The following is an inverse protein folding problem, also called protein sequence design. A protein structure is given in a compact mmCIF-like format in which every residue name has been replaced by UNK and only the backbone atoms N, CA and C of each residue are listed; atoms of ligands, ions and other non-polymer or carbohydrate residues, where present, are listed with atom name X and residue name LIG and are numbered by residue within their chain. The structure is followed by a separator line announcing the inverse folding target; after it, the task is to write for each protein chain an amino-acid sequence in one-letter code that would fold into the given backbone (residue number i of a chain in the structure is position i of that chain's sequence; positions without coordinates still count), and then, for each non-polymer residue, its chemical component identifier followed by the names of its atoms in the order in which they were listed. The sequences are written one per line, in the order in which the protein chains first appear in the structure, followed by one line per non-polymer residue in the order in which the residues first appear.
data_IF_199708553421
#
_entry.id   IF_199708553421
#
_cell.length_a   1.000
_cell.length_b   1.000
_cell.length_c   1.000
_cell.angle_alpha   90.00
_cell.angle_beta   90.00
_cell.angle_gamma   90.00
#
_symmetry.space_group_name_H-M   'P 1'
#
loop_
_entity.id
_entity.type
_entity.pdbx_description
1 polymer ?
#
# COMPACT_ATOMS: atom_id res chain seq x y z
N UNK A 1 -2.79 -18.64 -9.28
CA UNK A 1 -2.78 -16.96 -9.44
C UNK A 1 -2.17 -16.61 -10.13
N UNK A 2 -2.16 -16.01 -11.47
CA UNK A 2 -1.78 -15.33 -12.14
C UNK A 2 -0.86 -14.17 -11.78
N UNK A 3 0.04 -14.39 -11.52
CA UNK A 3 0.89 -12.98 -10.49
C UNK A 3 0.93 -11.46 -11.76
N UNK A 4 0.51 -10.39 -11.65
CA UNK A 4 0.75 -9.25 -12.36
C UNK A 4 1.87 -9.09 -12.50
N UNK A 5 2.28 -8.28 -13.76
CA UNK A 5 3.81 -7.83 -14.07
C UNK A 5 3.45 -6.15 -13.29
N UNK A 6 2.66 -5.91 -12.90
CA UNK A 6 2.16 -4.28 -12.30
C UNK A 6 1.58 -4.52 -11.09
N UNK A 7 2.26 -4.28 -9.75
CA UNK A 7 1.09 -3.79 -8.61
C UNK A 7 0.58 -2.15 -8.61
N UNK A 8 -0.26 -1.98 -8.35
CA UNK A 8 -0.79 -0.50 -8.69
C UNK A 8 -1.22 -0.56 -6.77
N UNK A 9 -0.78 -0.14 -5.90
CA UNK A 9 -1.84 -0.10 -4.48
C UNK A 9 -2.37 1.41 -4.11
N UNK A 10 -3.54 1.55 -3.89
CA UNK A 10 -4.28 3.27 -3.56
C UNK A 10 -4.48 2.65 -2.11
N UNK A 11 -4.00 3.91 -1.22
CA UNK A 11 -4.26 4.04 0.51
C UNK A 11 -4.52 5.56 0.54
N UNK A 12 -5.84 5.97 1.15
CA UNK A 12 -5.83 6.96 1.14
C UNK A 12 -5.63 7.26 3.01
N UNK A 13 -4.72 8.06 3.49
CA UNK A 13 -4.68 8.22 5.15
C UNK A 13 -5.73 9.36 5.81
N UNK A 14 -6.37 8.84 6.60
CA UNK A 14 -7.65 9.85 7.01
C UNK A 14 -6.47 9.73 8.32
N UNK A 15 -6.73 11.48 8.76
CA UNK A 15 -5.90 11.94 9.62
C UNK A 15 -5.60 11.04 11.42
N UNK A 16 -4.42 10.95 11.31
CA UNK A 16 -4.22 10.54 12.76
C UNK A 16 -4.03 8.99 13.26
N UNK A 17 -4.98 8.15 12.28
CA UNK A 17 -4.70 6.61 13.16
C UNK A 17 -4.17 5.78 11.74
N UNK A 18 -4.24 5.92 10.60
CA UNK A 18 -3.50 4.71 9.39
C UNK A 18 -2.14 4.97 9.48
N UNK A 19 -1.24 5.02 10.05
CA UNK A 19 0.26 5.03 9.90
C UNK A 19 0.09 3.22 8.98
N UNK A 20 0.47 3.39 8.19
CA UNK A 20 1.47 2.74 6.85
C UNK A 20 2.40 2.05 8.05
N UNK A 21 1.93 0.73 8.69
CA UNK A 21 3.29 -0.24 9.04
C UNK A 21 4.59 0.22 8.08
N UNK A 22 5.67 0.73 8.65
CA UNK A 22 6.84 0.79 7.78
C UNK A 22 7.43 -0.38 7.01
N UNK A 23 6.65 -1.64 7.38
CA UNK A 23 6.96 -3.02 6.73
C UNK A 23 6.19 -2.82 5.36
N UNK A 24 4.75 -1.98 5.31
CA UNK A 24 4.22 -2.23 4.02
C UNK A 24 5.12 -1.53 2.70
N UNK A 25 5.65 0.27 3.32
CA UNK A 25 6.33 0.82 2.49
C UNK A 25 7.84 -0.08 1.85
N UNK A 26 8.31 -1.05 3.30
CA UNK A 26 9.59 -1.42 2.63
C UNK A 26 9.46 -2.67 1.54
N UNK A 27 8.01 -3.04 1.08
CA UNK A 27 7.57 -4.63 0.96
C UNK A 27 7.42 -3.73 -0.96
N UNK A 28 7.55 -2.00 -1.14
CA UNK A 28 7.06 -1.27 -2.43
C UNK A 28 8.05 -0.91 -3.04
N UNK A 29 9.25 -0.77 -2.27
CA UNK A 29 10.69 0.28 -2.55
C UNK A 29 11.42 -0.79 -2.62
N UNK A 30 11.81 -0.46 -4.24
CA UNK A 30 12.91 -1.02 -4.93
C UNK A 30 14.41 -0.60 -4.38
N UNK A 31 14.53 -0.37 -2.99
CA UNK A 31 15.61 0.06 -2.20
C UNK A 31 16.36 -1.40 -1.65
N UNK A 32 17.75 -0.56 -2.39
CA UNK A 32 18.60 -1.72 -1.33
C UNK A 32 19.04 -1.20 -0.25
N UNK A 33 18.38 -2.19 0.75
CA UNK A 33 19.23 -2.32 2.32
C UNK A 33 18.13 -2.31 3.21
N UNK A 34 18.74 -2.81 4.74
CA UNK A 34 18.32 -3.30 5.69
C UNK A 34 18.11 -1.34 6.28
N UNK A 35 18.17 -0.64 5.79
CA UNK A 35 18.21 1.16 6.41
C UNK A 35 16.78 1.45 6.79
N UNK A 36 17.08 1.62 8.29
CA UNK A 36 16.29 1.76 9.36
C UNK A 36 16.30 3.75 9.22
N UNK A 37 16.85 3.75 8.75
CA UNK A 37 17.06 5.84 8.27
C UNK A 37 16.80 5.75 7.16
N UNK A 38 16.04 6.44 6.65
CA UNK A 38 15.86 7.49 5.47
C UNK A 38 16.10 8.59 5.22
N UNK A 39 16.67 8.85 3.77
CA UNK A 39 17.72 9.50 3.23
C UNK A 39 17.49 11.03 3.47
N UNK A 40 16.21 11.52 3.73
CA UNK A 40 15.63 12.67 4.66
C UNK A 40 15.91 12.72 5.88
N UNK A 41 16.31 12.11 7.02
CA UNK A 41 16.44 11.88 7.83
C UNK A 41 16.71 13.17 8.81
N UNK A 42 16.72 13.58 9.71
CA UNK A 42 17.38 14.80 10.32
C UNK A 42 19.23 13.63 11.10
N UNK A 43 20.08 14.86 10.61
CA UNK A 43 21.42 14.23 11.10
C UNK A 43 21.43 13.31 12.75
N UNK A 44 21.90 12.39 12.76
CA UNK A 44 22.46 11.50 14.16
C UNK A 44 20.88 11.05 14.36
N UNK A 45 19.82 10.86 13.32
CA UNK A 45 18.60 10.25 13.69
C UNK A 45 19.49 8.23 14.21
N UNK A 46 18.76 7.92 15.05
CA UNK A 46 19.00 6.75 15.50
C UNK A 46 18.32 5.53 14.83
N UNK A 47 17.24 5.89 14.10
CA UNK A 47 16.85 4.58 13.67
C UNK A 47 15.16 4.26 13.76
N UNK A 48 14.08 3.90 13.10
CA UNK A 48 13.18 4.03 14.09
C UNK A 48 13.05 1.72 14.95
N UNK A 49 14.00 1.69 13.99
CA UNK A 49 13.91 0.50 15.19
C UNK A 49 14.81 0.22 16.25
N UNK A 50 15.87 1.64 16.56
CA UNK A 50 16.57 1.63 17.38
C UNK A 50 15.82 2.10 19.13
N UNK A 51 16.62 1.48 19.76
CA UNK A 51 15.75 1.56 21.49
C UNK A 51 16.03 3.36 21.77
N UNK A 52 16.56 3.90 20.84
CA UNK A 52 16.24 5.29 21.07
C UNK A 52 15.50 6.27 20.33
N UNK A 53 14.72 5.61 19.45
CA UNK A 53 14.20 6.18 18.55
C UNK A 53 13.43 7.03 19.48
N UNK A 54 12.56 7.96 18.72
CA UNK A 54 12.21 9.21 19.46
C UNK A 54 12.45 9.53 21.14
N UNK A 55 13.20 9.07 21.41
CA UNK A 55 13.89 9.68 23.00
C UNK A 55 15.45 10.39 22.69
N UNK A 56 16.09 10.23 21.99
CA UNK A 56 17.20 11.03 21.37
C UNK A 56 16.97 12.66 21.33
N UNK A 57 17.56 13.44 21.99
CA UNK A 57 17.75 14.69 20.90
C UNK A 57 17.70 14.92 19.58
N UNK A 58 18.17 14.36 18.76
CA UNK A 58 18.18 14.52 17.06
C UNK A 58 16.38 13.92 16.86
N UNK A 59 15.82 13.33 17.52
CA UNK A 59 14.28 13.62 17.43
C UNK A 59 13.45 14.50 18.08
N UNK A 60 13.74 15.67 18.62
CA UNK A 60 13.07 16.86 18.93
C UNK A 60 12.71 17.58 17.73
N UNK A 61 11.08 17.93 17.97
CA UNK A 61 10.79 18.36 16.58
C UNK A 61 10.10 17.51 15.57
N UNK A 62 10.73 16.05 15.74
CA UNK A 62 10.19 15.11 14.45
C UNK A 62 8.54 14.87 14.45
N UNK A 63 7.86 14.87 13.34
CA UNK A 63 6.64 14.92 13.66
C UNK A 63 6.12 13.05 13.55
N UNK A 64 7.25 12.38 13.75
CA UNK A 64 7.02 11.16 14.10
C UNK A 64 7.60 10.67 15.98
N UNK A 65 7.90 11.63 16.33
CA UNK A 65 8.35 11.21 17.75
C UNK A 65 7.84 10.74 18.44
N UNK A 66 6.24 10.60 18.91
CA UNK A 66 5.71 10.29 19.93
C UNK A 66 5.34 8.44 19.37
N UNK A 67 5.60 8.44 17.95
CA UNK A 67 4.77 6.99 17.29
C UNK A 67 6.94 6.34 17.68
N UNK A 68 7.70 6.81 17.40
CA UNK A 68 9.34 6.48 17.75
C UNK A 68 9.31 6.08 18.94
N UNK A 69 9.30 6.76 20.18
CA UNK A 69 8.98 6.40 21.22
C UNK A 69 8.31 5.55 21.83
N UNK A 70 7.51 5.18 21.33
CA UNK A 70 6.14 4.17 21.79
C UNK A 70 6.86 2.55 21.42
N UNK A 71 8.10 2.05 20.67
CA UNK A 71 8.65 1.23 20.31
C UNK A 71 7.72 0.70 18.99
N UNK A 72 6.89 1.00 18.68
CA UNK A 72 5.25 0.92 17.36
C UNK A 72 6.21 0.64 16.28
N UNK A 73 7.70 1.15 15.61
CA UNK A 73 8.48 1.03 14.71
C UNK A 73 9.53 -0.48 14.54
N UNK A 74 9.55 -1.14 16.02
CA UNK A 74 10.76 -1.82 16.12
C UNK A 74 10.17 -3.43 16.25
N UNK A 75 8.65 -3.67 16.25
CA UNK A 75 8.33 -5.08 15.84
C UNK A 75 8.64 -5.41 14.63
N UNK A 76 9.04 -6.52 14.28
CA UNK A 76 8.88 -7.22 12.88
C UNK A 76 7.05 -7.55 12.53
N UNK A 77 6.90 -7.24 11.56
CA UNK A 77 5.57 -7.55 11.01
C UNK A 77 5.36 -8.66 11.19
N UNK A 78 4.75 -10.11 11.49
CA UNK A 78 4.78 -11.22 11.01
C UNK A 78 4.61 -11.37 9.46
N UNK A 79 3.79 -10.47 9.06
CA UNK A 79 3.25 -10.87 7.71
C UNK A 79 4.14 -9.96 6.60
N UNK A 80 5.18 -9.54 7.16
CA UNK A 80 6.46 -9.00 6.10
C UNK A 80 7.07 -9.85 5.49
N UNK A 81 7.49 -11.21 5.76
CA UNK A 81 7.83 -12.23 4.57
C UNK A 81 6.99 -12.71 3.82
N UNK A 82 5.33 -12.91 4.90
CA UNK A 82 4.74 -13.75 3.63
C UNK A 82 4.26 -12.74 2.60
N UNK A 83 4.31 -11.53 2.73
CA UNK A 83 3.62 -10.39 1.60
C UNK A 83 4.87 -10.02 0.36
N UNK A 84 6.57 -10.34 1.40
CA UNK A 84 7.47 -10.62 0.56
C UNK A 84 7.30 -11.64 -0.63
N UNK A 85 7.09 -12.51 0.03
CA UNK A 85 6.91 -14.26 -0.95
C UNK A 85 6.20 -13.82 -1.94
N UNK A 86 5.05 -13.34 -1.65
CA UNK A 86 3.54 -13.13 -2.61
C UNK A 86 3.80 -12.42 -3.52
N UNK A 87 4.53 -10.84 -3.06
CA UNK A 87 5.44 -9.59 -4.46
C UNK A 87 6.47 -10.14 -5.23
N UNK A 88 7.02 -11.40 -4.87
CA UNK A 88 7.97 -11.19 -5.65
C UNK A 88 8.64 -11.71 -7.12
N UNK A 89 7.17 -12.20 -7.88
CA UNK A 89 6.57 -12.58 -9.02
C UNK A 89 6.44 -10.63 -9.74
N UNK A 90 5.94 -9.77 -8.83
CA UNK A 90 5.44 -8.78 -9.54
C UNK A 90 6.79 -8.10 -9.76
N UNK A 91 6.89 -7.51 -11.25
CA UNK A 91 7.96 -6.65 -11.45
C UNK A 91 8.01 -4.88 -11.10
N UNK A 92 6.66 -4.55 -11.62
CA UNK A 92 6.71 -3.21 -11.04
C UNK A 92 5.18 -2.82 -9.78
N UNK A 93 5.90 -2.39 -8.59
CA UNK A 93 5.03 -1.95 -7.39
C UNK A 93 5.01 -0.64 -7.12
N UNK A 94 3.66 0.40 -7.70
CA UNK A 94 3.73 1.42 -7.58
C UNK A 94 2.41 1.74 -6.68
N UNK A 95 3.01 2.69 -5.18
CA UNK A 95 2.19 2.94 -4.10
C UNK A 95 1.36 4.51 -4.83
N UNK A 96 0.04 4.62 -4.62
CA UNK A 96 -0.27 5.63 -5.17
C UNK A 96 -0.91 6.30 -3.32
N UNK A 97 -0.48 7.27 -2.89
CA UNK A 97 -0.59 8.17 -1.68
C UNK A 97 -1.57 9.14 -1.71
N UNK A 98 -2.39 9.90 -0.72
CA UNK A 98 -2.70 11.30 -0.34
C UNK A 98 -2.96 11.05 1.21
N UNK A 99 -2.27 12.73 1.94
CA UNK A 99 -2.56 12.54 2.84
C UNK A 99 -3.96 13.72 2.62
N UNK A 100 -4.80 14.21 1.76
CA UNK A 100 -5.82 14.00 2.01
C UNK A 100 -6.64 13.88 0.97
N UNK A 101 -8.28 13.56 1.75
CA UNK A 101 -9.49 13.55 1.04
C UNK A 101 -9.41 14.17 -0.35
N UNK A 102 -10.27 13.22 -1.40
CA UNK A 102 -10.93 14.21 -2.83
C UNK A 102 -9.72 14.74 -3.88
N UNK A 103 -8.61 14.54 -3.42
CA UNK A 103 -7.74 15.00 -4.29
C UNK A 103 -7.03 14.16 -5.53
N UNK A 104 -8.32 12.87 -6.08
CA UNK A 104 -7.75 12.01 -7.43
C UNK A 104 -7.52 11.10 -7.12
N UNK A 105 -6.52 10.80 -5.88
CA UNK A 105 -6.05 9.68 -5.69
C UNK A 105 -6.29 8.00 -6.34
N UNK A 106 -7.69 8.07 -6.46
CA UNK A 106 -7.99 6.76 -6.17
C UNK A 106 -8.39 6.71 -8.41
N UNK A 107 -8.49 7.96 -8.72
CA UNK A 107 -8.88 8.35 -10.27
C UNK A 107 -7.37 8.35 -10.60
N UNK A 108 -6.53 8.64 -10.02
CA UNK A 108 -5.09 8.42 -11.00
C UNK A 108 -4.98 6.99 -11.09
N UNK A 109 -4.78 6.45 -9.72
CA UNK A 109 -4.80 4.78 -9.86
C UNK A 109 -5.18 3.99 -10.61
N UNK A 110 -6.70 4.30 -10.84
CA UNK A 110 -7.27 3.59 -12.09
C UNK A 110 -7.22 4.23 -13.16
N UNK A 111 -6.50 5.18 -13.78
CA UNK A 111 -6.71 5.67 -15.02
C UNK A 111 -5.17 4.80 -15.40
N UNK A 112 -4.22 4.93 -14.18
CA UNK A 112 -2.81 4.23 -14.53
C UNK A 112 -2.80 2.80 -14.68
N UNK A 113 -3.48 2.01 -14.03
CA UNK A 113 -4.12 0.64 -14.15
C UNK A 113 -4.69 0.22 -15.41
N UNK A 114 -5.48 1.07 -16.09
CA UNK A 114 -5.88 0.95 -17.31
C UNK A 114 -5.05 1.26 -18.16
N UNK A 115 -3.60 1.87 -17.85
CA UNK A 115 -3.26 2.94 -19.17
C UNK A 115 -2.18 1.22 -19.60
N UNK A 116 -1.67 0.62 -18.27
CA UNK A 116 -0.81 -0.13 -18.25
C UNK A 116 -1.48 -1.60 -18.84
N UNK A 117 -2.89 -1.56 -18.42
CA UNK A 117 -3.49 -2.66 -19.41
C UNK A 117 -3.45 -2.31 -20.70
N UNK A 118 -4.09 -1.64 -20.78
CA UNK A 118 -4.03 -1.14 -22.58
C UNK A 118 -2.77 -1.28 -23.37
N UNK A 119 -1.61 -0.83 -22.65
CA UNK A 119 -0.44 -1.66 -23.51
C UNK A 119 0.18 -2.96 -23.12
N UNK A 120 -0.76 -3.72 -22.80
CA UNK A 120 -0.27 -4.97 -22.92
C UNK A 120 0.14 -5.62 -21.49
N UNK A 121 0.18 -4.66 -20.18
CA UNK A 121 0.64 -4.93 -19.07
C UNK A 121 -0.23 -5.68 -18.31
N UNK A 122 0.05 -7.21 -17.60
CA UNK A 122 -1.06 -7.51 -16.59
C UNK A 122 -0.43 -7.09 -15.86
N UNK A 123 -1.48 -6.28 -15.17
CA UNK A 123 -1.51 -4.65 -14.02
C UNK A 123 -2.88 -5.68 -12.79
N UNK A 124 -2.27 -5.48 -11.73
CA UNK A 124 -3.14 -5.70 -10.67
C UNK A 124 -3.68 -4.27 -9.67
N UNK A 125 -4.90 -3.95 -9.73
CA UNK A 125 -4.76 -2.68 -8.92
C UNK A 125 -5.33 -3.16 -7.67
N UNK A 126 -4.94 -2.67 -6.35
CA UNK A 126 -5.39 -3.18 -5.17
C UNK A 126 -5.30 -1.69 -4.63
N UNK A 127 -6.67 -1.98 -3.89
CA UNK A 127 -7.58 -0.79 -3.32
C UNK A 127 -7.89 -1.10 -1.77
N UNK A 128 -7.33 -0.10 -0.60
CA UNK A 128 -7.09 -0.32 0.76
C UNK A 128 -8.16 0.82 1.12
N UNK A 129 -8.70 1.73 0.35
CA UNK A 129 -9.40 2.76 0.41
C UNK A 129 -10.99 2.56 0.89
N UNK A 130 -11.65 3.31 2.22
CA UNK A 130 -12.63 3.03 2.00
C UNK A 130 -13.61 4.36 2.25
N UNK A 131 -13.03 5.46 2.29
CA UNK A 131 -13.33 6.73 2.12
C UNK A 131 -13.28 7.56 0.88
N UNK A 132 -13.16 6.86 0.00
CA UNK A 132 -13.46 7.29 -1.55
C UNK A 132 -14.24 7.07 -2.76
N UNK A 133 -14.38 7.31 -3.67
CA UNK A 133 -15.54 7.06 -4.63
C UNK A 133 -15.01 5.50 -4.75
N UNK A 134 -15.42 4.21 -4.86
CA UNK A 134 -15.44 2.78 -5.22
C UNK A 134 -14.26 2.93 -6.23
N UNK A 135 -13.53 1.86 -6.33
CA UNK A 135 -12.37 1.55 -7.79
C UNK A 135 -13.46 0.55 -8.56
N UNK A 136 -14.05 -0.04 -7.64
CA UNK A 136 -15.27 -1.17 -8.30
C UNK A 136 -16.03 -0.48 -9.30
N UNK A 137 -16.70 0.95 -9.15
CA UNK A 137 -17.27 1.71 -9.55
C UNK A 137 -16.58 2.20 -10.73
N UNK A 138 -15.67 3.07 -10.70
CA UNK A 138 -14.42 3.13 -11.52
C UNK A 138 -14.32 2.40 -12.99
N UNK A 139 -13.68 1.33 -12.56
CA UNK A 139 -13.61 0.46 -13.69
C UNK A 139 -14.47 -0.26 -14.18
N UNK A 140 -15.95 -0.39 -13.83
CA UNK A 140 -17.18 -1.16 -14.52
C UNK A 140 -17.79 -2.25 -13.86
N UNK A 141 -17.03 -2.51 -12.47
CA UNK A 141 -17.19 -3.78 -11.60
C UNK A 141 -17.82 -3.82 -10.55
N UNK A 142 -18.27 -2.69 -10.27
CA UNK A 142 -19.39 -2.54 -8.75
C UNK A 142 -20.39 -3.32 -8.27
N UNK A 143 -20.85 -4.43 -9.15
CA UNK A 143 -21.64 -5.22 -9.04
C UNK A 143 -20.76 -6.85 -8.77
N UNK A 144 -19.55 -6.96 -9.37
CA UNK A 144 -18.71 -7.83 -8.77
C UNK A 144 -18.27 -8.27 -7.44
N UNK A 145 -18.34 -9.55 -6.74
CA UNK A 145 -17.98 -9.81 -5.56
C UNK A 145 -16.53 -10.29 -5.36
N UNK A 146 -15.78 -10.15 -4.66
CA UNK A 146 -14.57 -11.10 -4.46
C UNK A 146 -14.77 -12.15 -3.79
N UNK A 147 -14.51 -13.22 -4.22
CA UNK A 147 -14.30 -14.79 -3.99
C UNK A 147 -13.16 -15.50 -2.98
N UNK A 148 -13.46 -15.87 -1.96
CA UNK A 148 -12.56 -16.65 -1.09
C UNK A 148 -12.22 -17.94 -1.57
N UNK A 149 -11.13 -18.14 -2.04
CA UNK A 149 -10.32 -19.46 -2.01
C UNK A 149 -9.37 -19.77 -1.29
N UNK A 150 -9.07 -21.23 -1.41
CA UNK A 150 -8.13 -21.96 -0.56
C UNK A 150 -6.84 -20.41 -0.27
N UNK A 151 -6.02 -20.63 -1.91
CA UNK A 151 -5.11 -19.81 -1.69
C UNK A 151 -5.42 -18.28 -0.93
N UNK A 152 -6.15 -17.49 -0.85
CA UNK A 152 -6.90 -16.51 -0.80
C UNK A 152 -7.97 -15.46 -1.21
N UNK A 153 -8.26 -14.45 -1.24
CA UNK A 153 -9.06 -13.57 -2.03
C UNK A 153 -8.61 -14.19 -3.55
N UNK A 154 -9.82 -13.85 -4.38
CA UNK A 154 -9.44 -14.17 -5.97
C UNK A 154 -10.06 -12.57 -6.46
N UNK A 155 -8.83 -12.22 -7.30
CA UNK A 155 -9.17 -10.92 -8.04
C UNK A 155 -10.59 -10.85 -8.81
N UNK A 156 -11.17 -9.57 -9.03
CA UNK A 156 -12.03 -9.31 -10.45
C UNK A 156 -11.57 -8.88 -11.22
N UNK A 157 -11.75 -9.56 -12.39
CA UNK A 157 -11.27 -9.57 -13.50
C UNK A 157 -11.81 -8.42 -14.23
N UNK A 158 -11.32 -6.33 -14.43
CA UNK A 158 -11.87 -6.27 -15.31
C UNK A 158 -12.22 -6.34 -17.00
N UNK A 159 -10.64 -7.14 -17.41
CA UNK A 159 -10.19 -7.41 -18.59
C UNK A 159 -9.33 -8.80 -18.86
N UNK A 160 -8.70 -9.24 -19.79
CA UNK A 160 -7.77 -10.22 -19.76
C UNK A 160 -6.46 -9.71 -19.01
N UNK A 161 -6.00 -8.69 -19.31
CA UNK A 161 -4.98 -8.06 -18.77
C UNK A 161 -4.89 -6.90 -17.10
N UNK A 162 -6.08 -6.85 -16.35
CA UNK A 162 -6.74 -6.05 -15.30
C UNK A 162 -7.30 -6.46 -14.72
N UNK A 163 -6.58 -6.88 -13.60
CA UNK A 163 -7.40 -7.32 -12.27
C UNK A 163 -7.00 -6.73 -10.71
N UNK A 164 -8.43 -6.92 -10.03
CA UNK A 164 -8.88 -6.15 -8.96
C UNK A 164 -9.19 -6.41 -7.83
N UNK A 165 -8.80 -5.73 -6.75
CA UNK A 165 -9.11 -6.17 -5.21
C UNK A 165 -9.56 -4.64 -4.89
N UNK A 166 -10.58 -4.48 -4.53
CA UNK A 166 -10.57 -3.80 -3.83
C UNK A 166 -11.67 -3.83 -2.22
N UNK A 167 -11.49 -3.30 -0.85
CA UNK A 167 -12.25 -3.02 0.04
C UNK A 167 -14.02 -3.25 -0.20
N UNK A 168 -14.32 -2.00 -1.06
CA UNK A 168 -15.50 -1.79 -1.80
C UNK A 168 -16.33 -2.89 -2.36
N UNK A 169 -15.32 -3.90 -2.65
CA UNK A 169 -16.63 -4.81 -3.07
C UNK A 169 -17.19 -6.15 -1.46
N UNK A 170 -16.65 -5.49 -0.61
CA UNK A 170 -17.02 -6.41 0.73
C UNK A 170 -17.84 -5.09 1.57
N UNK A 171 -18.32 -4.01 1.01
CA UNK A 171 -19.23 -2.82 1.48
C UNK A 171 -20.37 -3.35 0.62
N UNK A 172 -21.47 -3.22 2.15
CA UNK A 172 -23.00 -3.78 1.21
C UNK A 172 -23.24 -2.30 0.49
N UNK A 173 -24.17 -2.28 -0.54
CA UNK A 173 -24.07 -1.62 -1.59
C UNK A 173 -24.89 -0.05 -1.06
N UNK A 174 -24.02 0.86 -1.22
CA UNK A 174 -24.98 2.39 -0.82
C UNK A 174 -26.23 2.64 -1.33
#
# INVERSE_FOLDING_TARGET
VITPNCAILSKSFARNQDMLHPGLLRLYGGGSGDEDIPENAPAGCPGTASAEAGKKDSCQGCPNQSACASGAGSSPDPDKLAAKIRMEGVRYKLLVLSGKGGVGKSTLASQLAMALSANGDLTGLLDIDICGPSIPRMVGVENEEVRQAASGWQPVWVDDSLCVVSIGFMIPSR
#
